data_IF_226382423128
#
_entry.id   IF_226382423128
#
_cell.length_a   1.000
_cell.length_b   1.000
_cell.length_c   1.000
_cell.angle_alpha   90.00
_cell.angle_beta   90.00
_cell.angle_gamma   90.00
#
_symmetry.space_group_name_H-M   'P 1'
#
loop_
_entity.id
_entity.type
_entity.pdbx_description
1 polymer ?
#
# COMPACT_ATOMS: atom_id res chain seq x y z
N UNK A 1 7.57 10.06 -1.16
CA UNK A 1 5.99 10.23 -1.21
C UNK A 1 5.25 8.50 -1.84
N UNK A 2 4.21 7.96 -1.47
CA UNK A 2 3.19 6.94 -1.67
C UNK A 2 2.57 7.90 -2.92
N UNK A 3 2.71 6.92 -4.03
CA UNK A 3 1.73 7.58 -5.43
C UNK A 3 1.29 6.01 -5.22
N UNK A 4 0.00 6.41 -5.73
CA UNK A 4 -1.28 5.24 -6.40
C UNK A 4 -1.65 5.22 -7.58
N UNK A 5 -1.78 4.21 -8.26
CA UNK A 5 -2.49 4.60 -9.56
C UNK A 5 -3.61 3.56 -9.91
N UNK A 6 -4.63 3.31 -10.43
CA UNK A 6 -5.75 2.77 -11.15
C UNK A 6 -5.45 2.25 -12.20
N UNK A 7 -5.38 0.89 -12.41
CA UNK A 7 -4.83 -0.28 -13.21
C UNK A 7 -6.23 -0.54 -13.79
N UNK A 8 -7.12 -0.93 -12.82
CA UNK A 8 -8.04 -1.79 -13.40
C UNK A 8 -9.38 -1.68 -12.23
N UNK A 9 -10.68 -1.75 -12.91
CA UNK A 9 -11.75 -1.90 -11.95
C UNK A 9 -12.53 -2.58 -13.00
N UNK A 10 -13.72 -3.45 -11.77
CA UNK A 10 -14.91 -4.16 -12.54
C UNK A 10 -15.49 -3.01 -13.15
N UNK A 11 -15.68 -3.42 -14.60
CA UNK A 11 -17.17 -2.04 -15.45
C UNK A 11 -17.98 -1.67 -15.02
N UNK A 12 -18.46 -0.19 -14.67
CA UNK A 12 -19.68 -0.34 -13.99
C UNK A 12 -20.34 -0.78 -12.28
N UNK A 13 -19.01 -0.81 -11.64
CA UNK A 13 -19.02 -1.74 -10.62
C UNK A 13 -20.60 -1.58 -9.28
N UNK A 14 -20.75 0.03 -9.08
CA UNK A 14 -22.03 0.09 -8.74
C UNK A 14 -23.19 -0.73 -9.11
N UNK A 15 -23.30 -0.26 -10.44
CA UNK A 15 -24.72 -0.26 -11.36
C UNK A 15 -24.52 -2.28 -11.08
N UNK A 16 -23.83 -3.10 -11.25
CA UNK A 16 -23.63 -4.46 -11.88
C UNK A 16 -23.73 -5.44 -9.96
N UNK A 17 -22.90 -4.32 -8.95
CA UNK A 17 -23.24 -4.97 -7.45
C UNK A 17 -24.95 -4.49 -7.27
N UNK A 18 -25.35 -3.46 -7.58
CA UNK A 18 -27.02 -3.49 -7.31
C UNK A 18 -27.67 -3.69 -7.93
N UNK A 19 -27.81 -4.53 -9.18
CA UNK A 19 -28.14 -5.86 -10.41
C UNK A 19 -28.12 -7.23 -9.93
N UNK A 20 -26.61 -7.54 -8.79
CA UNK A 20 -26.87 -8.94 -8.73
C UNK A 20 -27.25 -8.32 -7.36
N UNK A 21 -27.41 -7.52 -5.97
CA UNK A 21 -28.17 -7.72 -5.04
C UNK A 21 -29.60 -7.63 -5.24
N UNK A 22 -30.02 -7.53 -6.21
CA UNK A 22 -31.42 -7.42 -6.52
C UNK A 22 -32.12 -8.30 -7.23
N UNK A 23 -31.13 -9.77 -7.22
CA UNK A 23 -31.08 -11.10 -7.41
C UNK A 23 -32.45 -11.94 -6.78
N UNK A 24 -32.84 -11.61 -6.02
CA UNK A 24 -34.18 -12.20 -5.56
C UNK A 24 -35.91 -11.09 -5.38
N UNK A 25 -35.15 -10.18 -6.58
CA UNK A 25 -36.31 -9.46 -7.14
C UNK A 25 -35.99 -8.78 -8.32
N UNK A 26 -36.64 -10.29 -9.33
CA UNK A 26 -36.25 -10.12 -10.78
C UNK A 26 -36.98 -8.71 -11.50
N UNK A 27 -38.25 -8.01 -11.05
CA UNK A 27 -38.81 -7.17 -11.52
C UNK A 27 -37.95 -6.39 -11.50
N UNK A 28 -37.45 -5.69 -10.39
CA UNK A 28 -36.43 -4.23 -10.18
C UNK A 28 -34.97 -4.48 -10.61
N UNK A 29 -34.32 -5.57 -10.73
CA UNK A 29 -32.81 -6.20 -11.14
C UNK A 29 -32.76 -4.85 -11.71
N UNK A 30 -33.10 -4.25 -13.04
CA UNK A 30 -32.40 -3.94 -14.34
C UNK A 30 -32.76 -1.78 -13.41
N UNK A 31 -33.15 -1.65 -12.36
CA UNK A 31 -33.33 -0.46 -12.16
C UNK A 31 -31.89 0.65 -12.05
N UNK A 32 -31.98 1.66 -13.19
CA UNK A 32 -30.80 1.94 -12.92
C UNK A 32 -30.56 3.03 -11.18
N UNK A 33 -31.26 3.07 -10.53
CA UNK A 33 -31.66 4.05 -9.10
C UNK A 33 -30.53 3.06 -7.80
N UNK A 34 -28.97 3.00 -8.25
CA UNK A 34 -28.28 1.80 -7.87
C UNK A 34 -27.52 2.67 -6.49
N UNK A 35 -27.59 4.13 -6.51
CA UNK A 35 -27.21 4.70 -5.19
C UNK A 35 -28.04 4.66 -3.60
N UNK A 36 -28.82 5.00 -3.88
CA UNK A 36 -29.58 4.57 -2.69
C UNK A 36 -29.44 2.91 -1.89
N UNK A 37 -29.63 2.02 -2.50
CA UNK A 37 -29.47 0.53 -2.68
C UNK A 37 -27.76 0.45 -2.37
N UNK A 38 -27.14 0.44 -2.80
CA UNK A 38 -25.66 0.51 -2.41
C UNK A 38 -25.38 0.88 -0.86
N UNK A 39 -25.57 2.56 -1.04
CA UNK A 39 -25.78 2.81 0.49
C UNK A 39 -26.40 2.11 1.72
N UNK A 40 -27.91 1.17 1.43
CA UNK A 40 -28.48 0.51 2.42
C UNK A 40 -27.49 -1.05 2.74
N UNK A 41 -26.84 -1.06 1.46
CA UNK A 41 -25.96 -2.40 1.86
C UNK A 41 -24.83 -2.07 2.68
N UNK A 42 -24.26 -0.74 2.58
CA UNK A 42 -23.00 -0.77 3.04
C UNK A 42 -23.54 -0.23 4.82
N UNK A 43 -24.81 0.44 5.12
CA UNK A 43 -25.32 0.66 6.46
C UNK A 43 -26.04 -0.25 7.08
N UNK A 44 -25.77 -1.76 6.40
CA UNK A 44 -26.74 -2.56 6.88
C UNK A 44 -25.66 -3.80 7.15
N UNK A 45 -24.57 -3.38 6.43
CA UNK A 45 -23.46 -4.76 6.69
C UNK A 45 -23.92 -5.82 5.42
N UNK A 46 -24.48 -5.21 4.84
CA UNK A 46 -24.64 -6.55 3.26
C UNK A 46 -23.00 -6.47 2.31
N UNK A 47 -22.27 -7.01 3.00
CA UNK A 47 -20.75 -7.24 2.42
C UNK A 47 -20.82 -8.43 1.29
N UNK A 48 -21.48 -9.19 1.06
CA UNK A 48 -21.84 -9.71 0.47
C UNK A 48 -21.80 -9.85 -1.37
N UNK A 49 -22.66 -8.29 -1.61
CA UNK A 49 -23.02 -7.80 -2.93
C UNK A 49 -20.99 -6.96 -3.18
N UNK A 50 -20.47 -6.86 -2.84
CA UNK A 50 -19.26 -6.17 -2.47
C UNK A 50 -17.98 -6.70 -2.70
N UNK A 51 -18.37 -8.21 -2.84
CA UNK A 51 -17.57 -9.13 -3.74
C UNK A 51 -17.03 -9.27 -5.19
N UNK A 52 -18.50 -8.65 -5.31
CA UNK A 52 -18.74 -9.42 -6.87
C UNK A 52 -18.43 -8.24 -7.65
N UNK A 53 -17.56 -6.80 -7.28
CA UNK A 53 -16.96 -6.36 -8.15
C UNK A 53 -15.17 -6.14 -7.69
N UNK A 54 -14.06 -5.72 -8.79
CA UNK A 54 -12.61 -5.79 -8.18
C UNK A 54 -11.96 -4.63 -8.59
N UNK A 55 -10.93 -4.11 -8.09
CA UNK A 55 -9.89 -3.15 -8.70
C UNK A 55 -8.58 -3.31 -8.43
N UNK A 56 -8.07 -3.41 -9.29
CA UNK A 56 -6.08 -3.31 -9.38
C UNK A 56 -5.46 -1.65 -8.99
N UNK A 57 -4.90 -1.80 -8.01
CA UNK A 57 -3.75 -0.38 -7.79
C UNK A 57 -2.42 -0.89 -7.72
N UNK A 58 -1.72 0.09 -8.58
CA UNK A 58 -0.14 0.15 -8.51
C UNK A 58 0.15 0.87 -7.06
N UNK A 59 0.90 0.60 -6.18
CA UNK A 59 1.40 1.55 -5.08
C UNK A 59 2.95 1.49 -5.56
N UNK A 60 2.98 2.62 -5.37
CA UNK A 60 4.59 2.92 -5.04
C UNK A 60 5.01 3.57 -3.63
N UNK A 61 5.77 2.91 -3.00
CA UNK A 61 5.98 2.88 -1.60
C UNK A 61 7.85 2.52 -1.47
N UNK A 62 7.43 2.50 0.24
CA UNK A 62 9.00 1.34 0.10
C UNK A 62 8.98 0.32 1.16
N UNK A 63 10.05 -0.66 1.48
CA UNK A 63 10.31 -2.23 1.66
C UNK A 63 9.25 -2.07 3.12
N UNK A 64 9.94 -1.20 3.76
CA UNK A 64 9.10 -1.17 4.93
C UNK A 64 7.65 -1.36 5.50
N UNK A 65 6.94 0.15 4.02
CA UNK A 65 5.44 -0.14 4.39
C UNK A 65 5.17 -0.90 3.60
N UNK A 66 5.21 -1.95 2.26
CA UNK A 66 5.20 -2.73 2.09
C UNK A 66 4.90 -4.37 2.58
N UNK A 67 5.85 -4.23 3.31
CA UNK A 67 5.91 -5.38 4.29
C UNK A 67 4.48 -5.40 5.55
N UNK A 68 4.01 -4.25 5.59
CA UNK A 68 2.69 -4.31 6.26
C UNK A 68 1.36 -4.51 5.63
N UNK A 69 1.37 -3.90 4.16
CA UNK A 69 0.64 -3.69 3.42
C UNK A 69 0.41 -5.10 2.80
N UNK A 70 1.25 -5.70 2.60
CA UNK A 70 1.34 -7.46 1.84
C UNK A 70 0.80 -8.67 3.43
N UNK A 71 0.56 -8.17 4.21
CA UNK A 71 -0.27 -8.98 5.52
C UNK A 71 -1.43 -8.65 5.02
N UNK A 72 -2.45 -7.91 4.07
CA UNK A 72 -3.41 -8.29 4.27
C UNK A 72 -4.37 -9.04 3.36
N UNK A 73 -4.86 -10.35 4.36
CA UNK A 73 -4.98 -11.57 3.36
C UNK A 73 -5.84 -11.73 2.61
N UNK A 74 -6.81 -10.80 2.25
CA UNK A 74 -8.09 -10.44 1.98
C UNK A 74 -7.75 -9.62 0.13
N UNK A 75 -6.70 -9.79 -0.08
CA UNK A 75 -6.22 -9.49 -0.92
C UNK A 75 -4.92 -10.25 -1.73
N UNK A 76 -4.80 -10.10 -2.90
CA UNK A 76 -3.64 -10.85 -4.07
C UNK A 76 -2.76 -9.53 -4.35
N UNK A 77 -1.01 -10.06 -4.41
CA UNK A 77 0.11 -8.85 -4.23
C UNK A 77 1.17 -9.22 -5.72
N UNK A 78 1.32 -8.63 -6.33
CA UNK A 78 2.62 -9.14 -7.15
C UNK A 78 3.28 -7.53 -6.80
N UNK A 79 4.68 -7.87 -6.28
CA UNK A 79 5.93 -6.86 -5.72
C UNK A 79 6.86 -7.10 -6.75
N UNK A 80 7.47 -5.92 -6.96
CA UNK A 80 8.77 -5.51 -7.53
C UNK A 80 9.51 -6.30 -7.32
N UNK A 81 10.44 -7.36 -7.85
CA UNK A 81 11.27 -7.88 -7.35
C UNK A 81 12.85 -7.93 -7.60
N UNK A 82 13.27 -7.56 -6.34
CA UNK A 82 14.52 -7.26 -6.01
C UNK A 82 15.60 -8.24 -6.55
N UNK A 83 14.80 -9.69 -7.06
CA UNK A 83 16.33 -11.21 -7.32
C UNK A 83 16.22 -11.01 -8.61
N UNK A 84 15.43 -10.35 -9.41
CA UNK A 84 15.30 -9.68 -11.06
C UNK A 84 15.69 -8.69 -11.43
N UNK A 85 15.59 -7.48 -10.43
CA UNK A 85 15.55 -6.20 -11.17
C UNK A 85 16.64 -5.80 -10.02
N UNK A 86 17.30 -4.61 -10.89
CA UNK A 86 18.01 -3.57 -9.86
C UNK A 86 17.34 -2.80 -9.06
N UNK A 87 17.35 -2.53 -7.78
CA UNK A 87 16.51 -2.12 -6.88
C UNK A 87 16.34 -0.52 -7.27
N UNK A 88 17.89 0.14 -8.09
CA UNK A 88 17.96 1.45 -7.91
C UNK A 88 16.81 2.26 -9.23
N UNK A 89 16.24 1.02 -10.55
CA UNK A 89 15.61 1.26 -11.00
C UNK A 89 13.95 1.90 -10.36
N UNK A 90 14.20 2.20 -9.36
CA UNK A 90 12.75 2.62 -8.73
C UNK A 90 12.76 4.15 -8.43
N UNK A 91 14.13 4.45 -8.64
CA UNK A 91 14.13 5.71 -8.15
C UNK A 91 15.61 5.79 -6.97
N UNK A 92 15.50 7.04 -6.40
CA UNK A 92 16.13 7.37 -5.15
C UNK A 92 15.63 6.39 -3.75
N UNK A 93 16.11 6.58 -2.77
CA UNK A 93 15.74 5.78 -1.39
C UNK A 93 15.70 7.30 -0.71
N UNK A 94 14.09 7.21 -0.44
CA UNK A 94 13.61 8.46 0.25
C UNK A 94 14.24 8.34 1.72
N UNK A 95 14.53 9.85 2.24
CA UNK A 95 14.64 9.97 4.13
C UNK A 95 13.11 9.68 5.01
N UNK A 96 12.85 8.95 5.29
CA UNK A 96 11.17 8.71 6.07
C UNK A 96 11.56 9.75 7.03
N UNK A 97 10.33 10.22 7.39
CA UNK A 97 9.82 11.05 8.64
C UNK A 97 10.27 10.63 9.54
N UNK A 98 10.98 11.59 10.61
CA UNK A 98 11.43 11.24 11.87
C UNK A 98 10.45 11.79 12.73
N UNK A 99 9.54 11.16 13.76
CA UNK A 99 8.86 10.81 14.62
C UNK A 99 9.51 10.94 15.98
N UNK A 100 8.89 11.49 16.72
CA UNK A 100 9.15 11.19 18.40
C UNK A 100 8.22 9.56 18.63
N UNK A 101 8.48 9.02 19.57
CA UNK A 101 7.84 7.66 19.91
C UNK A 101 6.95 8.23 20.96
N UNK A 102 5.32 7.71 20.52
CA UNK A 102 4.37 8.25 21.86
C UNK A 102 5.00 7.25 22.78
N UNK A 103 4.76 7.91 24.07
CA UNK A 103 5.40 7.04 25.72
C UNK A 103 4.11 6.47 26.02
N UNK A 104 2.93 6.70 25.85
CA UNK A 104 1.48 6.59 25.96
C UNK A 104 1.46 5.25 25.52
N UNK A 105 1.00 4.60 24.01
CA UNK A 105 0.80 4.42 22.94
C UNK A 105 1.50 3.97 22.47
N UNK A 106 2.65 2.45 22.21
CA UNK A 106 3.92 2.32 21.47
C UNK A 106 3.52 1.94 19.78
N UNK A 107 1.97 1.87 19.50
CA UNK A 107 2.24 1.92 18.39
C UNK A 107 1.98 2.76 17.57
N UNK A 108 1.65 4.04 18.15
CA UNK A 108 2.05 5.43 17.73
C UNK A 108 3.10 6.24 17.83
N UNK A 109 3.08 7.08 17.00
CA UNK A 109 3.85 8.62 16.75
C UNK A 109 3.56 9.93 16.63
N UNK A 110 4.85 10.75 17.87
CA UNK A 110 3.93 12.05 17.55
C UNK A 110 5.01 12.96 16.10
N UNK A 111 4.38 13.80 15.58
CA UNK A 111 5.11 14.91 15.13
C UNK A 111 5.95 16.21 15.28
N UNK A 112 6.22 15.97 16.66
CA UNK A 112 6.89 17.07 17.21
C UNK A 112 8.30 17.24 17.68
N UNK A 113 9.21 16.60 17.05
CA UNK A 113 10.97 16.29 16.74
C UNK A 113 11.33 17.78 16.73
N UNK A 114 12.22 18.15 17.29
CA UNK A 114 12.85 19.79 17.54
C UNK A 114 13.64 19.46 15.62
N UNK A 115 13.44 20.65 15.26
CA UNK A 115 14.02 20.68 13.87
C UNK A 115 15.65 20.31 14.03
N UNK A 116 16.00 20.99 14.89
CA UNK A 116 17.51 20.57 15.11
C UNK A 116 18.41 18.94 14.80
N UNK A 117 17.63 17.83 15.99
CA UNK A 117 17.12 16.95 15.89
C UNK A 117 17.17 16.37 14.54
N UNK A 118 15.95 16.74 13.71
CA UNK A 118 15.43 16.08 12.42
C UNK A 118 16.77 16.37 11.57
N UNK A 119 17.27 17.64 11.67
CA UNK A 119 17.85 18.03 10.37
C UNK A 119 19.69 17.19 10.92
N UNK A 120 20.18 16.71 11.93
CA UNK A 120 21.03 16.13 12.35
C UNK A 120 20.85 14.68 12.15
N UNK A 121 19.56 14.27 11.94
CA UNK A 121 19.42 12.41 11.98
C UNK A 121 19.18 12.59 10.55
N UNK A 122 18.84 13.39 9.68
CA UNK A 122 18.62 13.03 8.31
C UNK A 122 19.39 13.33 7.59
N UNK A 123 20.74 13.92 7.55
CA UNK A 123 21.89 13.85 7.08
C UNK A 123 22.52 12.82 7.79
N UNK A 124 22.94 12.14 8.42
CA UNK A 124 23.25 10.66 8.91
C UNK A 124 22.43 9.74 8.49
N UNK A 125 21.44 9.62 8.14
CA UNK A 125 20.58 8.80 7.33
C UNK A 125 20.65 8.85 5.60
N UNK A 126 21.11 9.97 5.02
CA UNK A 126 21.22 10.82 3.97
C UNK A 126 22.74 9.86 3.89
N UNK A 127 23.69 10.17 4.46
CA UNK A 127 25.45 9.36 4.43
C UNK A 127 25.19 8.30 4.16
N UNK A 128 24.50 7.38 5.24
CA UNK A 128 24.26 5.73 5.73
C UNK A 128 23.79 5.45 3.97
N UNK A 129 22.76 6.32 3.16
CA UNK A 129 21.89 5.60 2.34
C UNK A 129 23.04 5.94 1.17
N UNK A 130 23.10 6.72 0.83
CA UNK A 130 24.48 6.58 -0.23
C UNK A 130 25.81 5.26 -0.21
N UNK A 131 26.25 5.26 1.32
CA UNK A 131 27.26 3.92 1.15
C UNK A 131 26.18 2.87 0.96
N UNK A 132 25.31 2.66 2.00
CA UNK A 132 24.22 1.77 1.56
C UNK A 132 23.94 1.38 0.01
N UNK A 133 24.01 2.15 -0.73
CA UNK A 133 24.11 1.74 -2.16
C UNK A 133 24.96 1.94 -3.32
N UNK A 134 26.70 2.52 -3.00
CA UNK A 134 27.89 2.12 -3.46
C UNK A 134 28.20 0.94 -2.68
N UNK A 135 27.50 0.20 -1.89
CA UNK A 135 28.13 -1.22 -1.33
C UNK A 135 27.14 -2.42 -2.33
N UNK A 136 26.00 -1.99 -2.65
CA UNK A 136 25.11 -2.67 -3.29
C UNK A 136 25.57 -2.89 -4.89
N UNK A 137 25.65 -1.70 -5.54
CA UNK A 137 26.45 -1.29 -6.33
C UNK A 137 27.59 -2.26 -7.04
N UNK A 138 28.75 -1.93 -5.23
CA UNK A 138 30.07 -2.76 -5.81
C UNK A 138 29.95 -4.38 -6.04
N UNK A 139 28.89 -5.18 -4.99
CA UNK A 139 29.05 -6.45 -4.92
C UNK A 139 28.39 -6.67 -6.19
N UNK A 140 27.16 -5.69 -6.98
CA UNK A 140 26.78 -6.52 -8.24
C UNK A 140 27.86 -6.43 -9.49
N UNK A 141 29.13 -5.28 -9.36
CA UNK A 141 30.27 -5.17 -9.95
C UNK A 141 30.72 -6.46 -9.91
N UNK A 142 31.14 -6.65 -8.28
CA UNK A 142 31.99 -8.21 -8.17
C UNK A 142 31.09 -9.09 -8.71
N UNK A 143 29.92 -9.35 -9.37
CA UNK A 143 29.29 -10.32 -9.56
C UNK A 143 28.69 -11.15 -8.78
N UNK A 144 28.06 -10.65 -7.51
CA UNK A 144 27.76 -11.41 -6.48
C UNK A 144 25.66 -11.18 -6.99
N UNK A 145 25.13 -12.13 -6.59
CA UNK A 145 23.62 -12.06 -7.24
C UNK A 145 23.16 -11.24 -6.46
N UNK A 146 22.03 -10.76 -7.26
CA UNK A 146 20.99 -9.51 -6.60
C UNK A 146 20.28 -9.99 -5.36
N UNK A 147 19.52 -11.11 -5.43
CA UNK A 147 19.31 -11.81 -4.09
C UNK A 147 20.09 -11.69 -2.70
N UNK A 148 21.68 -11.45 -3.16
CA UNK A 148 22.24 -11.61 -1.95
C UNK A 148 22.50 -10.31 -1.82
N UNK A 149 22.69 -9.02 -2.54
CA UNK A 149 23.41 -7.85 -2.40
C UNK A 149 22.06 -6.76 -2.16
N UNK A 150 21.41 -7.56 -1.96
CA UNK A 150 19.88 -6.60 -1.41
C UNK A 150 19.85 -6.26 -0.07
N UNK A 151 20.61 -7.28 0.42
CA UNK A 151 20.20 -7.40 1.96
C UNK A 151 21.54 -6.31 3.01
N UNK A 152 22.32 -5.63 1.69
CA UNK A 152 22.55 -4.30 2.74
C UNK A 152 21.72 -2.88 2.76
N UNK A 153 20.57 -3.47 1.57
CA UNK A 153 19.51 -2.01 1.18
C UNK A 153 18.77 -1.63 2.33
N UNK A 154 18.41 -0.92 3.19
CA UNK A 154 17.26 -0.33 4.04
C UNK A 154 16.05 -0.61 3.94
N UNK A 155 15.73 -0.96 4.57
CA UNK A 155 13.52 -0.65 4.61
C UNK A 155 12.72 0.40 3.70
N UNK A 156 14.09 1.75 3.76
CA UNK A 156 12.86 2.95 3.15
C UNK A 156 13.34 2.75 1.63
N UNK A 157 14.57 1.13 1.13
CA UNK A 157 14.50 1.24 -0.75
C UNK A 157 12.80 0.96 -0.96
N UNK A 158 12.78 1.98 -2.57
CA UNK A 158 11.27 2.02 -3.12
C UNK A 158 11.21 0.66 -3.77
N UNK A 159 9.95 0.29 -3.71
CA UNK A 159 9.20 -0.90 -4.11
C UNK A 159 7.59 -0.43 -4.88
N UNK A 160 7.46 -1.53 -6.02
CA UNK A 160 5.73 -1.48 -6.50
C UNK A 160 5.35 -2.17 -6.37
N UNK A 161 3.82 -1.98 -5.74
CA UNK A 161 2.79 -3.47 -5.70
C UNK A 161 1.97 -3.09 -6.44
N UNK A 162 1.65 -4.15 -6.94
CA UNK A 162 0.48 -4.33 -7.85
C UNK A 162 -0.90 -4.97 -6.62
N UNK A 163 -2.32 -4.19 -6.06
CA UNK A 163 -2.78 -4.75 -5.18
C UNK A 163 -3.99 -4.82 -5.58
N UNK A 164 -4.62 -6.17 -5.99
CA UNK A 164 -6.05 -6.79 -6.50
C UNK A 164 -7.06 -6.99 -5.21
N UNK A 165 -7.82 -6.86 -4.80
CA UNK A 165 -9.35 -7.03 -4.21
C UNK A 165 -10.50 -6.51 -4.58
N UNK A 166 -11.30 -7.29 -4.15
CA UNK A 166 -12.99 -7.34 -4.17
C UNK A 166 -13.02 -5.49 -3.10
N UNK A 167 -14.07 -5.29 -3.72
CA UNK A 167 -14.53 -3.89 -3.08
C UNK A 167 -15.04 -4.01 -1.87
N UNK A 168 -15.38 -5.12 -1.26
CA UNK A 168 -15.40 -5.38 0.09
C UNK A 168 -14.19 -5.20 0.81
N UNK A 169 -13.10 -5.85 0.22
CA UNK A 169 -11.66 -5.56 0.74
C UNK A 169 -11.55 -4.51 0.52
N UNK A 170 -11.44 -3.61 -0.23
CA UNK A 170 -11.05 -2.06 0.15
C UNK A 170 -11.44 -1.29 1.32
N UNK A 171 -12.92 -1.64 1.11
CA UNK A 171 -13.78 -0.85 2.22
C UNK A 171 -13.19 -0.95 3.26
N UNK A 172 -13.04 -2.55 4.07
CA UNK A 172 -12.66 -2.23 5.07
C UNK A 172 -11.09 -2.19 5.60
N UNK A 173 -9.98 -2.28 4.26
CA UNK A 173 -8.69 -1.92 4.37
C UNK A 173 -8.53 -0.58 4.41
N UNK A 174 -9.81 0.36 3.87
CA UNK A 174 -9.28 1.79 3.94
C UNK A 174 -10.17 2.08 5.20
N UNK A 175 -10.76 1.60 5.91
CA UNK A 175 -11.32 1.58 7.14
C UNK A 175 -10.39 1.32 8.17
N UNK A 176 -10.17 0.63 8.09
CA UNK A 176 -8.65 0.09 8.83
C UNK A 176 -7.38 1.08 9.26
N UNK A 177 -7.13 1.36 7.75
CA UNK A 177 -6.00 2.08 7.40
C UNK A 177 -6.01 3.39 7.71
N UNK A 178 -7.34 4.18 8.01
CA UNK A 178 -7.67 5.49 8.02
C UNK A 178 -7.83 5.57 9.56
N UNK A 179 -7.16 4.78 10.45
CA UNK A 179 -7.81 4.94 12.05
C UNK A 179 -7.34 5.49 12.47
N UNK A 180 -6.87 6.04 13.60
CA UNK A 180 -6.10 6.74 14.29
C UNK A 180 -4.63 6.28 14.84
N UNK A 181 -3.63 6.52 14.51
CA UNK A 181 -2.08 5.40 15.06
C UNK A 181 -2.06 4.67 13.80
N UNK A 182 -2.18 4.90 13.02
CA UNK A 182 -1.89 4.10 11.84
C UNK A 182 -0.85 4.35 11.09
N UNK A 183 0.33 3.74 10.64
CA UNK A 183 1.44 4.07 10.17
C UNK A 183 1.00 4.47 7.96
#
# INVERSE_FOLDING_TARGET
MSRVQLITSTPNAEKSMAYIARVSNPKNQDNDDFTKLIGYCIKNEHWSVFEQAYMTLQIETTRGIAAQILRHRSFTFQEFSQRYADSMQLGEIPIPELRRQDNKNRQNSISDLPKEIINTFNKKIKHQFVQNKELYEEMLEAGIAKECARFVLPLATPTRIYMTGSCRSWIHYINLRSAHGTQ
#
